data_IF_727749709208
#
_entry.id   IF_727749709208
#
_cell.length_a   1.000
_cell.length_b   1.000
_cell.length_c   1.000
_cell.angle_alpha   90.00
_cell.angle_beta   90.00
_cell.angle_gamma   90.00
#
_symmetry.space_group_name_H-M   'P 1'
#
loop_
_entity.id
_entity.type
_entity.pdbx_description
1 polymer ?
#
# COMPACT_ATOMS: atom_id res chain seq x y z
N UNK A 1 9.93 6.83 4.94
CA UNK A 1 8.46 7.17 5.56
C UNK A 1 7.74 8.39 4.86
N UNK A 2 6.28 8.06 4.23
CA UNK A 2 5.47 8.91 3.73
C UNK A 2 4.84 9.67 5.18
N UNK A 3 5.03 11.12 4.51
CA UNK A 3 4.67 11.85 5.89
C UNK A 3 2.73 11.96 6.52
N UNK A 4 2.77 11.15 7.68
CA UNK A 4 1.35 10.82 8.03
C UNK A 4 0.63 12.57 8.23
N UNK A 5 -0.07 13.16 7.47
CA UNK A 5 -0.94 14.15 7.89
C UNK A 5 -2.04 13.39 8.88
N UNK A 6 -2.29 13.74 9.30
CA UNK A 6 -3.68 13.93 10.02
C UNK A 6 -5.34 13.79 9.36
N UNK A 7 -5.55 13.80 8.07
CA UNK A 7 -6.48 13.51 7.94
C UNK A 7 -6.34 12.19 7.16
N UNK A 8 -7.23 11.55 6.88
CA UNK A 8 -7.65 10.29 6.25
C UNK A 8 -8.22 10.57 4.68
N UNK A 9 -7.11 11.42 4.46
CA UNK A 9 -7.56 11.58 2.52
C UNK A 9 -7.04 10.65 1.96
N UNK A 10 -8.11 9.96 1.24
CA UNK A 10 -7.81 9.01 0.17
C UNK A 10 -6.19 9.34 -0.60
N UNK A 11 -5.74 8.80 -0.32
CA UNK A 11 -3.99 8.59 -1.18
C UNK A 11 -4.57 7.99 -2.45
N UNK A 12 -4.26 8.88 -3.45
CA UNK A 12 -4.81 9.02 -5.16
C UNK A 12 -3.02 8.44 -5.38
N UNK A 13 -2.56 7.25 -5.92
CA UNK A 13 -1.75 7.18 -6.84
C UNK A 13 -2.43 8.22 -8.33
N UNK A 14 -0.53 8.92 -8.94
CA UNK A 14 -0.77 9.35 -9.91
C UNK A 14 -0.82 8.53 -11.10
N UNK A 15 -0.82 6.89 -11.23
CA UNK A 15 -0.03 6.10 -12.00
C UNK A 15 -1.72 5.59 -12.72
N UNK A 16 -1.89 6.53 -13.85
CA UNK A 16 -3.06 6.31 -15.00
C UNK A 16 -2.36 4.67 -15.79
N UNK A 17 -3.79 4.15 -16.07
CA UNK A 17 -3.50 3.02 -16.98
C UNK A 17 -2.81 3.51 -18.63
N UNK A 18 -2.80 4.76 -18.72
CA UNK A 18 -2.34 5.07 -19.88
C UNK A 18 -0.59 5.21 -19.65
N UNK A 19 -0.23 5.04 -18.71
CA UNK A 19 1.11 5.23 -18.41
C UNK A 19 1.84 3.99 -18.27
N UNK A 20 3.13 4.21 -18.25
CA UNK A 20 4.16 3.16 -18.87
C UNK A 20 4.29 2.54 -17.31
N UNK A 21 3.91 2.96 -16.69
CA UNK A 21 3.80 2.47 -15.02
C UNK A 21 2.84 1.39 -15.32
N UNK A 22 1.79 2.03 -15.56
CA UNK A 22 0.48 1.10 -15.48
C UNK A 22 0.78 -0.21 -16.68
N UNK A 23 1.27 -0.11 -17.64
CA UNK A 23 1.35 -0.62 -18.71
C UNK A 23 2.58 -1.91 -17.84
N UNK A 24 3.38 -1.50 -17.35
CA UNK A 24 4.26 -2.41 -16.40
C UNK A 24 3.57 -3.24 -15.23
N UNK A 25 2.65 -3.08 -14.76
CA UNK A 25 1.15 -3.27 -13.69
C UNK A 25 0.56 -4.59 -14.16
N UNK A 26 0.19 -4.56 -15.78
CA UNK A 26 -0.89 -5.39 -16.11
C UNK A 26 0.17 -6.43 -16.94
N UNK A 27 1.47 -5.84 -17.12
CA UNK A 27 2.62 -7.03 -17.73
C UNK A 27 3.13 -8.14 -16.24
N UNK A 28 3.05 -7.55 -15.39
CA UNK A 28 4.04 -8.18 -14.56
C UNK A 28 2.96 -9.10 -13.95
N UNK A 29 3.36 -10.56 -13.46
CA UNK A 29 2.41 -11.72 -12.90
C UNK A 29 2.42 -11.53 -11.24
N UNK A 30 3.30 -11.20 -11.00
CA UNK A 30 3.48 -11.26 -9.53
C UNK A 30 3.76 -9.62 -8.75
N UNK A 31 4.04 -9.21 -7.96
CA UNK A 31 4.24 -8.19 -7.47
C UNK A 31 4.92 -8.43 -5.95
N UNK A 32 6.20 -8.40 -5.97
CA UNK A 32 6.57 -7.99 -4.30
C UNK A 32 6.86 -6.88 -4.27
N UNK A 33 6.72 -6.92 -2.49
CA UNK A 33 6.53 -5.72 -1.81
C UNK A 33 7.17 -5.86 -0.37
N UNK A 34 8.81 -5.02 -0.63
CA UNK A 34 9.33 -5.44 0.65
C UNK A 34 9.49 -4.27 1.67
N UNK A 35 9.20 -4.63 2.82
CA UNK A 35 8.98 -3.95 4.07
C UNK A 35 7.45 -2.86 3.98
N UNK A 36 6.67 -4.58 3.80
CA UNK A 36 5.02 -4.29 3.98
C UNK A 36 4.90 -3.53 5.14
N UNK A 37 5.20 -4.33 6.07
CA UNK A 37 4.72 -3.39 7.91
C UNK A 37 5.10 -2.50 7.62
N UNK A 38 5.97 -1.31 7.30
CA UNK A 38 6.16 0.06 7.62
C UNK A 38 4.85 0.35 6.92
N UNK A 39 4.17 0.21 5.10
CA UNK A 39 3.24 0.78 5.05
C UNK A 39 2.19 1.20 5.91
N UNK A 40 1.28 2.29 5.94
CA UNK A 40 0.06 2.48 6.97
C UNK A 40 -0.88 1.89 5.76
N UNK A 41 -2.14 1.58 6.39
CA UNK A 41 -3.06 0.74 5.68
C UNK A 41 -3.79 2.36 4.66
N UNK A 42 -3.34 3.56 4.79
CA UNK A 42 -3.87 4.07 3.44
C UNK A 42 -3.19 3.90 1.91
N UNK A 43 -1.96 3.45 2.24
CA UNK A 43 -1.12 3.08 1.27
C UNK A 43 -1.50 1.61 0.37
N UNK A 44 -1.77 0.66 1.27
CA UNK A 44 -2.69 -0.79 1.04
C UNK A 44 -3.81 -0.07 -0.01
N UNK A 45 -4.64 0.48 0.66
CA UNK A 45 -6.06 0.73 -0.14
C UNK A 45 -4.99 1.65 -1.31
N UNK A 46 -4.47 2.85 -1.76
CA UNK A 46 -4.24 3.44 -2.80
C UNK A 46 -3.87 2.11 -3.84
N UNK A 47 -2.86 1.47 -3.30
CA UNK A 47 -2.55 0.19 -4.01
C UNK A 47 -3.17 -0.90 -4.55
N UNK A 48 -4.46 -1.58 -3.67
CA UNK A 48 -5.40 -1.98 -4.05
C UNK A 48 -6.35 -0.95 -5.66
N UNK A 49 -6.17 0.21 -4.61
CA UNK A 49 -7.35 1.06 -5.95
C UNK A 49 -6.77 1.39 -7.25
N UNK A 50 -5.62 1.65 -6.95
CA UNK A 50 -4.51 1.60 -8.41
C UNK A 50 -4.64 0.46 -9.02
N UNK A 51 -4.32 -1.06 -8.28
CA UNK A 51 -4.18 -2.20 -9.26
C UNK A 51 -5.68 -2.35 -10.31
N UNK A 52 -6.52 -1.98 -9.16
CA UNK A 52 -8.05 -2.53 -10.06
C UNK A 52 -8.04 -1.33 -11.27
N UNK A 53 -8.03 -0.09 -10.87
CA UNK A 53 -7.81 1.25 -12.02
C UNK A 53 -7.23 0.39 -13.36
N UNK A 54 -5.79 0.15 -13.62
CA UNK A 54 -5.04 -0.03 -14.19
C UNK A 54 -5.76 -1.45 -14.62
N UNK A 55 -5.97 -2.61 -14.11
CA UNK A 55 -6.50 -3.54 -14.75
C UNK A 55 -7.69 -3.63 -15.28
N UNK A 56 -8.88 -2.67 -14.71
CA UNK A 56 -10.11 -2.50 -15.26
C UNK A 56 -10.47 -3.35 -14.41
N UNK A 57 -10.87 -4.16 -13.59
CA UNK A 57 -11.78 -4.88 -12.93
C UNK A 57 -11.92 -5.04 -11.29
N UNK A 58 -12.80 -5.66 -10.53
CA UNK A 58 -12.71 -5.45 -9.29
C UNK A 58 -12.15 -6.74 -8.62
N UNK A 59 -11.63 -7.36 -8.89
CA UNK A 59 -10.54 -8.60 -8.60
C UNK A 59 -9.60 -7.80 -7.39
N UNK A 60 -9.29 -8.71 -6.57
CA UNK A 60 -8.45 -7.81 -5.49
C UNK A 60 -6.82 -8.21 -6.38
N UNK A 61 -6.65 -6.51 -5.78
CA UNK A 61 -5.48 -6.15 -6.25
C UNK A 61 -5.87 -6.17 -8.27
N UNK A 62 -6.62 -6.40 -8.87
CA UNK A 62 -6.81 -5.79 -10.10
C UNK A 62 -6.66 -7.64 -10.76
N UNK A 63 -6.78 -8.42 -9.70
CA UNK A 63 -6.08 -10.20 -10.27
C UNK A 63 -4.91 -10.20 -10.10
N UNK A 64 -3.89 -9.17 -9.57
CA UNK A 64 -2.39 -9.68 -9.41
C UNK A 64 -1.62 -10.23 -7.74
N UNK A 65 -0.91 -11.01 -8.14
CA UNK A 65 -0.74 -12.26 -7.14
C UNK A 65 0.77 -11.09 -6.25
N UNK A 66 0.24 -10.60 -5.09
CA UNK A 66 0.79 -9.98 -4.28
C UNK A 66 1.71 -10.35 -3.11
N UNK A 67 3.30 -10.55 -3.21
CA UNK A 67 3.99 -11.11 -2.00
C UNK A 67 4.41 -9.75 -1.21
N UNK A 68 3.91 -9.99 0.13
CA UNK A 68 4.24 -8.87 0.90
C UNK A 68 5.47 -9.92 1.73
N UNK A 69 6.78 -8.70 1.69
CA UNK A 69 8.26 -9.38 2.30
C UNK A 69 8.00 -8.12 3.70
N UNK A 70 8.63 -8.41 4.89
CA UNK A 70 8.74 -7.38 5.47
C UNK A 70 9.07 -8.19 7.32
N UNK A 71 10.09 -7.17 7.87
CA UNK A 71 10.35 -7.66 9.01
C UNK A 71 9.32 -6.64 10.24
N UNK A 72 7.99 -8.07 10.25
CA UNK A 72 7.49 -7.57 11.26
C UNK A 72 7.37 -7.49 12.89
N UNK A 73 9.09 -7.97 12.68
CA UNK A 73 9.19 -7.90 14.37
C UNK A 73 10.31 -6.56 14.96
N UNK A 74 10.98 -5.80 13.59
CA UNK A 74 11.04 -3.98 13.12
C UNK A 74 10.17 -2.79 13.89
N UNK A 75 8.99 -3.04 13.72
CA UNK A 75 7.79 -2.09 13.28
C UNK A 75 6.50 -2.53 14.57
N UNK A 76 7.74 -2.12 15.79
CA UNK A 76 6.58 -1.75 16.94
C UNK A 76 6.49 -0.28 16.37
N UNK A 77 4.89 0.04 16.16
CA UNK A 77 4.37 1.35 15.93
C UNK A 77 4.91 2.38 17.34
N UNK A 78 5.89 3.30 16.69
CA UNK A 78 6.54 3.97 17.83
C UNK A 78 5.21 4.99 17.62
N UNK A 79 4.63 4.39 18.61
CA UNK A 79 3.31 6.33 19.15
C UNK A 79 4.41 7.14 19.51
N UNK A 80 4.65 8.19 18.88
CA UNK A 80 5.02 9.63 19.45
C UNK A 80 4.33 10.25 19.95
N UNK A 81 4.22 10.26 21.43
CA UNK A 81 3.55 11.11 22.17
C UNK A 81 1.78 9.64 22.51
N UNK A 82 1.99 8.59 22.43
CA UNK A 82 1.72 7.19 23.28
C UNK A 82 1.46 7.60 24.88
N UNK A 83 0.37 8.47 25.86
CA UNK A 83 -0.20 8.33 26.87
C UNK A 83 0.05 6.64 27.40
N UNK A 84 0.33 6.40 27.91
CA UNK A 84 0.63 4.90 29.03
C UNK A 84 -0.36 4.06 29.50
N UNK A 85 -1.75 4.69 28.52
CA UNK A 85 -2.46 3.82 28.83
C UNK A 85 -3.19 2.76 27.47
N UNK A 86 -2.25 2.69 26.90
CA UNK A 86 -2.60 1.85 25.28
C UNK A 86 -1.18 0.72 25.34
N UNK A 87 -0.73 0.48 26.59
CA UNK A 87 -0.02 -0.55 26.47
C UNK A 87 -0.50 -2.04 27.60
N UNK A 88 -1.68 -2.37 26.86
CA UNK A 88 -2.50 -3.56 27.28
C UNK A 88 -2.71 -4.29 25.71
#
# INVERSE_FOLDING_TARGET
QVPIGEGNEPLLSPIEPSDPRGELIREAAVIIWDEAPMAHNAVLSCVEETCRRVMRNDLPFGGKVIVLLGDFRQTCPVIRYGTRRQVV
#
